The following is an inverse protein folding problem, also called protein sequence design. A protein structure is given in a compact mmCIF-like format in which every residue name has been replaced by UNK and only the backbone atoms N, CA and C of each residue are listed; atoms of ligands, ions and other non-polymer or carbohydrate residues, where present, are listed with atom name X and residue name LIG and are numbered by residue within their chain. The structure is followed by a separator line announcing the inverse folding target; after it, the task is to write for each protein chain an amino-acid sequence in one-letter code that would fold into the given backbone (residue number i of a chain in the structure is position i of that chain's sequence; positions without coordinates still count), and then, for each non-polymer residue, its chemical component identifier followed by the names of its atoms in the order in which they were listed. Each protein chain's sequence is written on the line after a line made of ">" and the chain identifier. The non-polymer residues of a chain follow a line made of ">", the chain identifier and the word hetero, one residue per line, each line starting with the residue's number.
data_IF_795189177383
#
_entry.id   IF_795189177383
#
_cell.length_a   1.000
_cell.length_b   1.000
_cell.length_c   1.000
_cell.angle_alpha   90.00
_cell.angle_beta   90.00
_cell.angle_gamma   90.00
#
_symmetry.space_group_name_H-M   'P 1'
#
loop_
_entity.id
_entity.type
_entity.pdbx_description
1 polymer ?
#
# COMPACT_ATOMS: atom_id res chain seq x y z
N UNK A 1 -27.81 2.83 -19.86
CA UNK A 1 -26.75 3.38 -20.58
C UNK A 1 -26.45 1.82 -21.50
N UNK A 2 -24.92 1.86 -22.32
CA UNK A 2 -24.44 0.20 -22.32
C UNK A 2 -23.10 0.37 -21.69
N UNK A 3 -22.86 1.19 -20.52
CA UNK A 3 -21.34 0.88 -20.08
C UNK A 3 -20.57 0.05 -19.22
N UNK A 4 -19.60 -0.05 -19.70
CA UNK A 4 -18.62 -1.36 -18.54
C UNK A 4 -18.52 -0.55 -17.27
N UNK A 5 -18.60 -1.23 -16.05
CA UNK A 5 -18.82 -0.82 -14.71
C UNK A 5 -18.45 -1.97 -13.91
N UNK A 6 -17.29 -0.99 -12.60
CA UNK A 6 -17.17 -1.67 -12.10
C UNK A 6 -18.27 -2.06 -10.57
N UNK A 7 -18.56 -2.95 -10.87
CA UNK A 7 -20.08 -3.04 -9.33
C UNK A 7 -19.40 -3.78 -8.11
N UNK A 8 -19.84 -3.12 -6.80
CA UNK A 8 -18.85 -4.41 -5.76
C UNK A 8 -20.76 -4.98 -5.31
N UNK A 9 -20.07 -6.00 -5.03
CA UNK A 9 -21.06 -7.32 -4.42
C UNK A 9 -20.34 -7.62 -3.15
N UNK A 10 -21.12 -8.69 -2.70
CA UNK A 10 -20.82 -9.16 -1.13
C UNK A 10 -19.63 -10.35 -1.60
N UNK A 11 -18.74 -10.68 -0.17
CA UNK A 11 -17.65 -11.38 -0.53
C UNK A 11 -17.72 -13.19 -1.48
N UNK A 12 -18.97 -13.60 -1.20
CA UNK A 12 -19.63 -14.90 -1.76
C UNK A 12 -19.91 -14.81 -2.86
N UNK A 13 -20.29 -13.71 -3.66
CA UNK A 13 -20.84 -13.56 -4.85
C UNK A 13 -19.73 -13.87 -6.01
N UNK A 14 -20.66 -15.43 -6.16
CA UNK A 14 -20.36 -15.99 -7.83
C UNK A 14 -18.85 -16.76 -7.54
N UNK A 15 -19.04 -17.31 -6.00
CA UNK A 15 -17.26 -17.36 -5.70
C UNK A 15 -16.57 -18.86 -6.01
N UNK A 16 -17.28 -19.58 -6.77
CA UNK A 16 -17.02 -21.24 -7.62
C UNK A 16 -16.97 -20.68 -8.48
N UNK A 17 -17.30 -19.39 -9.79
CA UNK A 17 -17.39 -19.20 -11.08
C UNK A 17 -15.60 -18.76 -11.22
N UNK A 18 -14.83 -19.45 -11.75
CA UNK A 18 -13.33 -18.80 -11.74
C UNK A 18 -13.17 -18.15 -13.26
N UNK A 19 -14.02 -18.20 -13.95
CA UNK A 19 -13.74 -17.26 -15.25
C UNK A 19 -14.12 -16.19 -15.61
N UNK A 20 -14.79 -15.38 -14.41
CA UNK A 20 -15.50 -14.16 -14.71
C UNK A 20 -14.53 -13.17 -14.00
N UNK A 21 -14.74 -11.91 -14.35
CA UNK A 21 -13.92 -10.61 -14.60
C UNK A 21 -14.26 -10.07 -12.78
N UNK A 22 -13.87 -10.87 -12.08
CA UNK A 22 -13.96 -9.55 -10.74
C UNK A 22 -12.38 -9.87 -10.18
N UNK A 23 -12.76 -9.24 -8.93
CA UNK A 23 -11.41 -9.46 -8.35
C UNK A 23 -11.91 -9.02 -6.33
N UNK A 24 -11.33 -9.16 -5.43
CA UNK A 24 -11.31 -8.69 -4.18
C UNK A 24 -11.42 -6.94 -4.32
N UNK A 25 -11.89 -6.04 -3.51
CA UNK A 25 -11.76 -5.16 -3.05
C UNK A 25 -10.73 -4.70 -2.62
N UNK A 26 -10.11 -6.05 -1.43
CA UNK A 26 -9.02 -5.69 -0.87
C UNK A 26 -8.61 -7.41 -0.89
N UNK A 27 -7.39 -7.82 -0.24
CA UNK A 27 -6.78 -8.77 -0.73
C UNK A 27 -7.02 -9.81 0.43
N UNK A 28 -8.30 -10.12 0.81
CA UNK A 28 -9.20 -10.85 2.10
C UNK A 28 -10.03 -11.42 1.44
N UNK A 29 -10.48 -12.51 2.44
CA UNK A 29 -11.52 -13.50 1.72
C UNK A 29 -12.87 -13.15 2.06
N UNK A 30 -12.96 -12.00 2.83
CA UNK A 30 -14.09 -11.33 3.92
C UNK A 30 -14.16 -10.14 2.75
N UNK A 31 -13.45 -9.71 2.22
CA UNK A 31 -13.85 -8.74 1.64
C UNK A 31 -14.97 -8.54 0.16
N UNK A 32 -15.57 -7.03 0.08
CA UNK A 32 -16.34 -6.89 -1.11
C UNK A 32 -15.20 -7.46 -2.48
N UNK A 33 -16.49 -8.24 -3.44
CA UNK A 33 -16.34 -8.47 -4.88
C UNK A 33 -16.45 -7.14 -5.85
N UNK A 34 -15.11 -6.91 -6.63
CA UNK A 34 -15.30 -6.16 -7.24
C UNK A 34 -16.03 -6.99 -8.80
N UNK A 35 -17.14 -6.73 -9.48
CA UNK A 35 -17.30 -8.03 -10.81
C UNK A 35 -17.78 -6.51 -11.52
N UNK A 36 -16.76 -7.08 -12.97
CA UNK A 36 -17.30 -6.63 -14.09
C UNK A 36 -18.41 -6.52 -14.60
N UNK A 37 -19.16 -5.37 -15.53
CA UNK A 37 -20.35 -5.72 -15.75
C UNK A 37 -20.96 -4.71 -16.79
N UNK A 38 -21.59 -5.20 -17.93
CA UNK A 38 -22.25 -4.22 -18.70
C UNK A 38 -23.64 -3.48 -18.00
N UNK A 39 -23.69 -2.40 -17.67
CA UNK A 39 -25.08 -2.02 -17.52
C UNK A 39 -25.75 -1.61 -18.63
N UNK A 40 -26.63 -2.39 -18.84
CA UNK A 40 -28.33 -2.16 -19.68
C UNK A 40 -28.90 -1.18 -19.70
N UNK A 41 -28.91 -0.67 -18.32
CA UNK A 41 -30.15 0.69 -17.87
C UNK A 41 -31.24 -0.64 -17.17
N UNK A 42 -31.57 -1.75 -17.42
CA UNK A 42 -32.49 -2.42 -16.73
C UNK A 42 -31.59 -3.44 -15.81
N UNK A 43 -30.37 -4.08 -16.06
CA UNK A 43 -29.64 -5.04 -15.55
C UNK A 43 -28.36 -4.46 -16.16
N UNK A 44 -27.81 -5.10 -15.00
CA UNK A 44 -26.09 -5.27 -14.89
C UNK A 44 -26.05 -6.73 -15.76
N UNK A 45 -25.18 -6.91 -16.78
CA UNK A 45 -24.65 -8.21 -17.79
C UNK A 45 -23.26 -8.05 -17.65
N UNK A 46 -22.92 -9.47 -17.14
CA UNK A 46 -21.96 -9.74 -16.57
C UNK A 46 -21.26 -10.92 -17.60
N UNK A 47 -20.24 -10.65 -17.90
CA UNK A 47 -18.96 -11.36 -19.53
C UNK A 47 -18.33 -12.14 -18.60
N UNK A 48 -18.10 -13.80 -18.86
CA UNK A 48 -16.93 -14.67 -18.70
C UNK A 48 -16.14 -14.78 -19.33
N UNK A 49 -14.68 -15.33 -19.78
CA UNK A 49 -14.22 -15.80 -20.45
C UNK A 49 -14.18 -17.17 -20.76
N UNK A 50 -13.99 -17.67 -21.68
CA UNK A 50 -14.18 -19.18 -22.27
C UNK A 50 -13.14 -20.03 -21.63
N UNK A 51 -11.74 -19.22 -21.24
CA UNK A 51 -10.79 -20.37 -20.66
C UNK A 51 -9.76 -18.97 -19.43
N UNK A 52 -9.14 -19.74 -18.68
CA UNK A 52 -7.84 -19.02 -18.32
C UNK A 52 -7.43 -17.93 -18.99
N UNK A 53 -6.60 -18.27 -20.30
CA UNK A 53 -5.68 -17.37 -21.14
C UNK A 53 -6.60 -16.71 -21.43
N UNK A 54 -7.47 -16.32 -22.09
CA UNK A 54 -8.83 -15.37 -22.19
C UNK A 54 -8.98 -14.06 -21.07
N UNK A 55 -9.24 -14.72 -19.95
CA UNK A 55 -9.32 -14.28 -18.92
C UNK A 55 -8.19 -13.14 -18.42
N UNK A 56 -6.66 -13.46 -18.28
CA UNK A 56 -5.73 -12.75 -17.95
C UNK A 56 -5.07 -12.23 -19.25
N UNK A 57 -5.64 -12.51 -20.44
CA UNK A 57 -5.55 -11.21 -21.92
C UNK A 57 -6.64 -10.37 -21.64
N UNK A 58 -8.05 -10.59 -21.57
CA UNK A 58 -9.14 -9.41 -21.35
C UNK A 58 -8.84 -8.72 -20.04
N UNK A 59 -8.85 -9.19 -19.27
CA UNK A 59 -9.20 -8.36 -17.80
C UNK A 59 -8.21 -7.10 -17.42
N UNK A 60 -7.45 -6.96 -17.93
CA UNK A 60 -6.46 -5.44 -17.26
C UNK A 60 -7.16 -4.45 -18.28
N UNK A 61 -7.85 -4.84 -19.81
CA UNK A 61 -8.41 -3.52 -20.55
C UNK A 61 -9.51 -3.53 -19.82
N UNK A 62 -10.60 -4.78 -19.69
CA UNK A 62 -12.19 -4.53 -19.11
C UNK A 62 -12.04 -3.76 -17.69
N UNK A 63 -10.64 -3.94 -16.97
CA UNK A 63 -10.29 -3.26 -15.23
C UNK A 63 -10.21 -1.39 -15.71
N UNK A 64 -9.44 -1.15 -16.64
CA UNK A 64 -9.41 0.13 -17.39
C UNK A 64 -10.34 0.51 -17.42
N UNK A 65 -11.21 -0.12 -18.58
CA UNK A 65 -12.42 0.84 -19.21
C UNK A 65 -13.53 0.91 -17.93
N UNK A 66 -13.57 -0.19 -17.04
CA UNK A 66 -14.46 0.02 -16.29
C UNK A 66 -14.58 1.36 -15.25
N UNK A 67 -12.88 1.26 -14.66
CA UNK A 67 -12.42 2.25 -13.61
C UNK A 67 -12.61 3.89 -14.88
N UNK A 68 -12.50 4.08 -15.92
CA UNK A 68 -12.40 5.15 -16.43
C UNK A 68 -13.90 5.50 -16.73
N UNK A 69 -14.97 4.57 -16.98
CA UNK A 69 -16.23 4.57 -17.22
C UNK A 69 -16.87 5.10 -15.69
N UNK A 70 -16.56 4.72 -14.56
CA UNK A 70 -16.70 4.82 -12.68
C UNK A 70 -16.43 6.35 -12.96
N UNK A 71 -14.82 6.74 -13.02
CA UNK A 71 -14.88 7.97 -12.84
C UNK A 71 -15.30 9.17 -13.37
N UNK A 72 -15.99 8.87 -14.90
CA UNK A 72 -16.83 10.14 -15.54
C UNK A 72 -18.13 9.48 -14.74
N UNK A 73 -18.86 9.44 -14.37
CA UNK A 73 -19.92 9.37 -13.13
C UNK A 73 -19.83 10.54 -12.25
N UNK A 74 -20.36 11.72 -12.07
CA UNK A 74 -20.57 12.34 -11.03
C UNK A 74 -21.37 12.16 -10.11
N UNK A 75 -21.30 11.93 -9.12
CA UNK A 75 -21.86 11.21 -7.50
C UNK A 75 -22.34 12.37 -6.32
N UNK A 76 -22.99 13.01 -6.43
CA UNK A 76 -23.41 14.13 -5.28
C UNK A 76 -22.84 13.60 -3.79
N UNK A 77 -22.30 14.25 -3.18
CA UNK A 77 -22.46 14.02 -1.34
C UNK A 77 -23.00 15.15 -0.52
N UNK A 78 -22.74 14.79 0.48
CA UNK A 78 -23.38 15.87 1.59
C UNK A 78 -22.32 15.77 2.72
N UNK A 79 -21.76 16.35 3.61
CA UNK A 79 -21.46 16.59 4.96
C UNK A 79 -22.40 17.26 6.05
N UNK A 80 -22.15 16.71 6.93
CA UNK A 80 -23.39 16.57 8.29
C UNK A 80 -22.28 16.74 9.42
N UNK A 81 -22.61 17.41 9.93
CA UNK A 81 -22.13 17.26 11.77
C UNK A 81 -22.71 16.53 12.51
N UNK A 82 -21.55 15.29 13.48
CA UNK A 82 -22.60 14.44 14.20
C UNK A 82 -21.38 14.19 15.27
N UNK A 83 -21.80 14.98 16.60
CA UNK A 83 -21.29 14.81 17.82
C UNK A 83 -19.66 15.02 17.56
N UNK A 84 -19.65 16.43 17.05
CA UNK A 84 -18.40 17.39 16.35
C UNK A 84 -17.26 16.55 15.58
N UNK A 85 -17.91 15.48 15.01
CA UNK A 85 -17.37 14.98 13.58
C UNK A 85 -18.02 15.47 12.21
N UNK A 86 -17.38 15.68 11.08
CA UNK A 86 -17.86 15.83 9.75
C UNK A 86 -18.08 14.29 9.39
N UNK A 87 -19.63 14.13 8.67
CA UNK A 87 -19.35 12.91 8.58
C UNK A 87 -19.98 13.26 6.82
N UNK A 88 -19.50 12.44 6.05
CA UNK A 88 -19.88 12.53 4.56
C UNK A 88 -20.97 11.27 4.21
N UNK A 89 -21.90 11.48 3.37
CA UNK A 89 -22.50 10.77 3.15
C UNK A 89 -23.13 10.99 1.22
N UNK A 90 -22.29 10.20 0.47
CA UNK A 90 -22.76 9.72 -0.82
C UNK A 90 -23.83 8.98 -1.05
N UNK A 91 -25.26 9.31 -1.31
CA UNK A 91 -26.53 8.53 -1.06
C UNK A 91 -27.51 8.82 -2.24
N UNK A 92 -28.05 8.26 -2.56
CA UNK A 92 -29.04 8.57 -3.71
C UNK A 92 -28.89 8.12 -5.19
N UNK A 93 -27.40 8.04 -5.66
CA UNK A 93 -27.16 7.46 -6.94
C UNK A 93 -26.72 6.24 -6.92
N UNK A 94 -26.85 4.97 -7.51
CA UNK A 94 -27.15 4.00 -7.81
C UNK A 94 -25.19 3.38 -7.91
N UNK A 95 -24.23 4.30 -8.11
CA UNK A 95 -23.05 3.98 -7.78
C UNK A 95 -22.04 4.70 -6.65
N UNK A 96 -22.98 4.85 -5.94
CA UNK A 96 -22.07 5.98 -4.65
C UNK A 96 -21.26 4.98 -3.87
N UNK A 97 -21.66 3.57 -3.72
CA UNK A 97 -20.93 3.07 -3.43
C UNK A 97 -19.43 2.28 -4.02
N UNK A 98 -19.71 2.35 -5.47
CA UNK A 98 -18.32 2.04 -5.79
C UNK A 98 -17.34 3.15 -6.49
N UNK A 99 -17.94 4.93 -5.68
CA UNK A 99 -16.48 5.30 -5.73
C UNK A 99 -15.51 5.40 -4.98
N UNK A 100 -15.69 4.45 -3.46
CA UNK A 100 -14.68 3.88 -3.39
C UNK A 100 -13.27 3.32 -4.14
N UNK A 101 -13.78 2.97 -5.36
CA UNK A 101 -12.57 2.83 -6.47
C UNK A 101 -11.95 3.55 -7.34
N UNK A 102 -13.07 5.17 -6.96
CA UNK A 102 -12.36 6.38 -7.48
C UNK A 102 -11.28 6.73 -6.35
N UNK A 103 -10.04 6.79 -7.01
CA UNK A 103 -8.75 7.57 -6.30
C UNK A 103 -8.88 9.15 -6.27
N UNK A 104 -9.17 10.04 -7.47
CA UNK A 104 -9.35 10.96 -7.55
C UNK A 104 -10.68 11.45 -6.53
N UNK A 105 -11.58 10.78 -6.69
CA UNK A 105 -13.07 11.09 -5.78
C UNK A 105 -12.70 11.01 -4.45
N UNK A 106 -12.13 9.92 -3.52
CA UNK A 106 -11.69 9.65 -2.32
C UNK A 106 -10.80 10.70 -2.23
N UNK A 107 -9.83 11.24 -2.54
CA UNK A 107 -8.52 12.17 -2.35
C UNK A 107 -9.50 13.81 -2.21
N UNK A 108 -10.67 13.83 -3.03
CA UNK A 108 -11.41 14.97 -2.90
C UNK A 108 -12.36 15.10 -1.83
N UNK A 109 -13.04 13.74 -1.20
CA UNK A 109 -13.55 14.05 -0.06
C UNK A 109 -12.33 13.99 1.02
N UNK A 110 -11.41 13.52 1.13
CA UNK A 110 -10.46 13.78 2.26
C UNK A 110 -10.14 14.82 2.29
N UNK A 111 -10.26 16.11 1.31
CA UNK A 111 -9.71 17.33 1.13
C UNK A 111 -11.05 18.26 1.93
N UNK A 112 -12.28 17.93 1.75
CA UNK A 112 -13.48 18.50 2.59
C UNK A 112 -13.50 18.17 3.38
N UNK A 113 -13.49 16.81 3.78
CA UNK A 113 -13.39 16.83 5.55
C UNK A 113 -12.11 17.28 6.21
N UNK A 114 -10.96 17.85 5.83
CA UNK A 114 -10.09 18.33 6.43
C UNK A 114 -9.30 17.32 7.29
N UNK A 115 -9.15 16.20 5.89
CA UNK A 115 -8.15 14.89 6.90
C UNK A 115 -7.33 13.97 5.92
N UNK A 116 -6.02 13.56 6.25
CA UNK A 116 -5.33 12.83 5.53
C UNK A 116 -5.62 11.03 4.99
N UNK A 117 -6.60 10.74 5.87
CA UNK A 117 -6.59 9.47 6.13
C UNK A 117 -8.31 9.16 6.45
N UNK A 118 -9.24 8.77 5.04
CA UNK A 118 -10.35 7.96 5.64
C UNK A 118 -10.83 6.57 6.33
N UNK A 119 -12.35 6.91 6.99
CA UNK A 119 -12.50 5.58 7.22
C UNK A 119 -14.09 5.73 6.66
N UNK A 120 -14.10 4.44 5.50
CA UNK A 120 -15.08 4.40 4.80
C UNK A 120 -16.18 3.53 4.63
N UNK A 121 -17.66 3.59 4.93
CA UNK A 121 -18.35 2.44 4.84
C UNK A 121 -19.47 2.13 3.66
N UNK A 122 -19.45 1.00 3.26
CA UNK A 122 -20.40 0.57 2.01
C UNK A 122 -20.96 -0.10 2.04
N UNK A 123 -22.22 -0.36 3.31
CA UNK A 123 -23.06 -1.32 3.39
C UNK A 123 -24.02 -1.81 2.61
N UNK A 124 -24.18 -0.98 1.32
CA UNK A 124 -24.92 -1.45 0.67
C UNK A 124 -25.61 -0.82 -0.97
N UNK A 125 -25.71 -1.42 -2.34
CA UNK A 125 -25.91 -0.37 -3.43
C UNK A 125 -26.09 0.62 -3.13
N UNK A 126 -25.00 1.99 -3.48
CA UNK A 126 -25.46 3.12 -3.85
C UNK A 126 -25.20 4.20 -2.60
N UNK A 127 -24.85 3.36 -1.16
CA UNK A 127 -24.31 4.70 -0.32
C UNK A 127 -23.00 3.90 -0.07
N UNK A 128 -22.30 5.12 0.29
CA UNK A 128 -20.72 5.41 0.81
C UNK A 128 -21.07 6.61 1.72
N UNK A 129 -20.23 5.81 3.18
CA UNK A 129 -19.96 6.89 4.16
C UNK A 129 -18.77 7.42 4.51
N UNK A 130 -18.17 7.98 5.10
CA UNK A 130 -16.72 8.54 5.45
C UNK A 130 -16.65 10.01 6.30
N UNK A 131 -15.45 9.30 7.06
CA UNK A 131 -15.75 10.30 8.27
C UNK A 131 -13.71 10.20 8.50
N UNK A 132 -13.01 11.20 9.03
CA UNK A 132 -11.79 11.03 9.18
C UNK A 132 -11.44 10.08 10.18
N UNK A 133 -10.31 9.09 10.10
CA UNK A 133 -10.22 8.14 10.52
C UNK A 133 -9.80 8.12 12.06
N UNK A 134 -9.41 9.47 12.62
CA UNK A 134 -8.91 9.84 13.50
C UNK A 134 -10.11 10.23 14.70
N UNK A 135 -10.97 10.53 13.73
CA UNK A 135 -13.11 11.02 14.29
C UNK A 135 -12.88 10.47 15.94
N UNK A 136 -13.54 11.29 16.63
CA UNK A 136 -14.29 10.84 17.76
C UNK A 136 -15.15 9.32 17.40
N UNK A 137 -16.63 9.35 16.32
CA UNK A 137 -17.09 8.48 15.85
C UNK A 137 -16.30 7.93 15.08
N UNK A 138 -15.33 7.21 15.00
CA UNK A 138 -14.57 5.79 14.50
C UNK A 138 -15.15 4.58 14.67
N UNK A 139 -15.32 5.03 16.21
CA UNK A 139 -15.89 3.70 16.84
C UNK A 139 -17.16 3.04 16.86
N UNK A 140 -18.03 4.38 16.48
CA UNK A 140 -19.45 4.65 16.19
C UNK A 140 -20.21 3.79 14.62
N UNK A 141 -19.06 4.04 13.64
CA UNK A 141 -19.26 3.80 11.85
C UNK A 141 -19.20 2.46 11.60
N UNK A 142 -18.25 1.81 12.38
CA UNK A 142 -18.43 0.43 12.29
C UNK A 142 -20.14 -0.52 12.65
N UNK A 143 -20.42 0.40 13.97
CA UNK A 143 -22.00 -0.27 14.26
C UNK A 143 -23.12 0.37 13.38
N UNK A 144 -22.62 1.79 13.11
CA UNK A 144 -23.54 2.79 11.67
C UNK A 144 -23.79 1.49 10.30
N UNK A 145 -22.36 1.33 9.59
CA UNK A 145 -22.56 0.59 8.57
C UNK A 145 -23.23 -1.18 8.96
N UNK A 146 -22.54 -1.65 9.74
CA UNK A 146 -23.84 -2.90 10.28
C UNK A 146 -25.17 -2.78 10.37
N UNK A 147 -25.51 -1.81 11.03
CA UNK A 147 -27.12 -1.46 11.41
C UNK A 147 -27.58 -1.29 9.73
N UNK A 148 -27.25 -0.91 8.20
CA UNK A 148 -27.42 -0.37 7.03
C UNK A 148 -27.44 -1.95 6.81
N UNK A 149 -26.41 -2.26 6.71
CA UNK A 149 -25.94 -3.39 5.97
C UNK A 149 -27.28 -4.51 6.08
N UNK A 150 -27.43 -4.64 7.53
CA UNK A 150 -28.52 -5.47 8.42
C UNK A 150 -29.76 -5.26 7.61
N UNK A 151 -30.19 -4.22 6.77
CA UNK A 151 -31.66 -3.82 5.84
C UNK A 151 -32.19 -4.62 4.88
N UNK A 152 -32.63 -5.38 5.36
CA UNK A 152 -33.18 -6.73 4.18
C UNK A 152 -34.18 -6.50 2.92
N UNK A 153 -34.45 -4.69 2.92
CA UNK A 153 -34.99 -4.06 1.82
C UNK A 153 -33.68 -3.78 0.75
N UNK A 154 -32.65 -3.82 1.40
CA UNK A 154 -31.19 -3.36 -0.06
C UNK A 154 -30.72 -4.12 -0.63
N UNK A 155 -29.80 -4.30 -1.60
CA UNK A 155 -28.60 -4.95 -1.81
C UNK A 155 -27.32 -4.70 -1.37
N UNK A 156 -27.21 -5.61 0.19
CA UNK A 156 -25.88 -5.55 0.33
C UNK A 156 -24.52 -5.53 -0.25
N UNK A 157 -23.37 -5.73 0.27
CA UNK A 157 -22.06 -5.17 0.08
C UNK A 157 -21.16 -5.34 0.83
N UNK A 158 -21.12 -4.45 2.27
CA UNK A 158 -20.08 -5.12 3.24
C UNK A 158 -20.42 -4.77 4.41
N UNK A 159 -20.32 -5.53 5.51
CA UNK A 159 -20.99 -4.59 6.82
C UNK A 159 -19.29 -4.38 7.19
N UNK A 160 -18.21 -4.22 6.57
CA UNK A 160 -16.93 -3.86 7.15
C UNK A 160 -16.73 -2.13 6.83
N UNK A 161 -15.62 -1.83 7.49
CA UNK A 161 -15.20 -0.27 7.75
C UNK A 161 -13.66 -0.35 6.55
N UNK A 162 -13.11 0.56 5.50
CA UNK A 162 -12.03 0.50 4.94
C UNK A 162 -11.41 1.51 5.33
N UNK A 163 -10.02 1.62 5.62
CA UNK A 163 -9.55 2.61 5.40
C UNK A 163 -8.50 3.08 4.54
N UNK A 164 -8.92 4.48 3.73
CA UNK A 164 -8.35 5.11 3.06
C UNK A 164 -7.28 5.51 3.51
N UNK A 165 -6.47 5.84 2.54
CA UNK A 165 -5.08 6.58 2.46
C UNK A 165 -4.56 6.78 0.63
N UNK A 166 -4.29 8.08 0.50
CA UNK A 166 -4.14 8.85 -0.51
C UNK A 166 -5.33 8.44 -1.88
N UNK A 167 -6.51 8.55 -1.56
CA UNK A 167 -7.32 7.69 -2.10
C UNK A 167 -7.45 6.07 -2.05
N UNK A 168 -6.54 5.47 -1.80
CA UNK A 168 -6.76 4.01 -2.09
C UNK A 168 -6.62 3.27 -0.62
N UNK A 169 -7.59 1.86 -0.83
CA UNK A 169 -7.73 1.12 0.77
C UNK A 169 -6.08 0.44 0.68
N UNK A 170 -5.99 0.78 1.91
CA UNK A 170 -5.33 0.29 2.29
C UNK A 170 -5.03 -1.20 3.72
N UNK A 171 -6.32 -0.84 4.34
CA UNK A 171 -6.74 -1.40 5.37
C UNK A 171 -8.05 -1.85 5.25
N UNK A 172 -9.07 -2.97 5.95
CA UNK A 172 -10.51 -3.05 5.93
C UNK A 172 -10.62 -3.61 7.52
N UNK A 173 -11.32 -2.82 8.33
CA UNK A 173 -12.07 -3.20 9.61
C UNK A 173 -12.20 -4.67 9.61
N UNK A 174 -12.19 -5.89 10.63
CA UNK A 174 -12.45 -6.64 10.61
C UNK A 174 -11.99 -8.08 9.51
N UNK A 175 -10.95 -7.92 9.65
CA UNK A 175 -9.63 -8.48 8.62
C UNK A 175 -9.57 -9.14 10.05
N UNK A 176 -9.34 -10.68 10.11
CA UNK A 176 -8.64 -11.74 10.55
C UNK A 176 -6.94 -11.33 10.66
N UNK A 177 -6.79 -11.00 12.19
CA UNK A 177 -5.38 -11.03 11.95
C UNK A 177 -5.09 -11.91 11.63
N UNK A 178 -3.68 -12.32 10.70
CA UNK A 178 -3.65 -13.71 10.14
C UNK A 178 -3.14 -14.69 11.03
N UNK A 179 -4.01 -15.47 11.27
CA UNK A 179 -3.88 -16.66 12.27
C UNK A 179 -2.87 -16.98 12.14
N UNK A 180 -2.52 -16.73 13.37
CA UNK A 180 -0.17 -17.58 13.27
C UNK A 180 -0.89 -18.94 12.68
N UNK A 181 -0.44 -19.38 11.64
CA UNK A 181 -0.09 -20.57 11.62
C UNK A 181 1.49 -21.13 11.59
N UNK A 182 1.72 -19.93 12.18
CA UNK A 182 3.06 -20.21 12.79
C UNK A 182 3.22 -19.07 14.17
N UNK A 183 2.56 -20.08 15.37
CA UNK A 183 2.22 -19.89 16.88
C UNK A 183 3.80 -20.03 16.95
N UNK A 184 4.26 -21.22 16.35
CA UNK A 184 5.91 -21.52 16.57
C UNK A 184 6.71 -20.51 16.26
N UNK A 185 6.84 -19.59 15.57
CA UNK A 185 7.94 -18.63 14.95
C UNK A 185 8.08 -17.77 15.97
N UNK A 186 6.72 -17.14 16.77
CA UNK A 186 6.90 -15.68 17.51
C UNK A 186 6.07 -15.60 18.74
N UNK A 187 6.14 -14.64 19.44
CA UNK A 187 5.53 -14.62 20.85
C UNK A 187 5.28 -13.19 20.88
N UNK A 188 4.56 -12.63 21.22
CA UNK A 188 4.06 -11.01 21.10
C UNK A 188 3.66 -10.92 22.97
N UNK A 189 4.29 -10.08 23.26
CA UNK A 189 3.98 -9.32 24.65
C UNK A 189 3.55 -7.82 25.25
N UNK A 190 3.04 -7.25 25.25
CA UNK A 190 2.63 -5.94 25.78
C UNK A 190 2.80 -5.49 27.26
N UNK A 191 3.13 -4.52 28.11
CA UNK A 191 3.63 -4.36 28.82
C UNK A 191 2.42 -3.13 29.19
N UNK A 192 2.81 -2.62 30.50
CA UNK A 192 1.52 -1.46 31.43
C UNK A 192 1.68 -0.32 30.07
N UNK A 193 2.98 -0.13 29.94
CA UNK A 193 3.27 1.31 28.86
C UNK A 193 2.70 0.93 27.97
N UNK A 194 2.66 -0.07 27.02
CA UNK A 194 2.10 -0.85 26.24
C UNK A 194 2.99 -0.20 24.58
N UNK A 195 4.57 -1.06 25.61
CA UNK A 195 5.49 -1.25 24.93
C UNK A 195 5.44 -2.78 24.49
N UNK A 196 5.49 -3.33 23.52
CA UNK A 196 5.54 -4.46 22.47
C UNK A 196 7.13 -5.32 22.91
N UNK A 197 7.27 -6.32 23.37
CA UNK A 197 7.76 -7.53 23.16
C UNK A 197 7.52 -8.79 22.26
N UNK A 198 9.17 -8.87 21.33
CA UNK A 198 8.67 -9.68 20.14
C UNK A 198 9.71 -11.05 20.56
N UNK A 199 9.41 -12.19 20.79
CA UNK A 199 10.20 -13.42 20.97
C UNK A 199 10.33 -14.08 19.69
N UNK A 200 11.47 -13.84 18.99
CA UNK A 200 11.42 -14.53 17.78
C UNK A 200 12.53 -15.98 18.10
N UNK A 201 11.76 -17.15 17.24
CA UNK A 201 11.96 -18.22 17.36
C UNK A 201 12.73 -19.04 15.76
N UNK A 202 13.43 -17.66 15.13
CA UNK A 202 13.73 -18.08 13.46
C UNK A 202 15.10 -19.11 14.12
N UNK A 203 15.50 -19.30 12.97
CA UNK A 203 16.68 -20.47 12.58
C UNK A 203 17.75 -19.83 12.49
N UNK A 204 17.74 -18.93 11.29
CA UNK A 204 18.78 -18.12 10.71
C UNK A 204 18.51 -16.60 10.14
N UNK A 205 19.06 -15.72 9.14
CA UNK A 205 18.89 -14.49 9.13
C UNK A 205 17.36 -14.46 8.17
N UNK A 206 17.24 -15.59 7.06
CA UNK A 206 16.25 -15.11 6.13
C UNK A 206 14.92 -15.78 6.97
N UNK A 207 14.67 -16.70 7.46
CA UNK A 207 13.92 -16.36 8.71
C UNK A 207 13.42 -15.32 9.72
N UNK A 208 14.16 -14.86 9.96
CA UNK A 208 14.43 -13.46 10.90
C UNK A 208 14.03 -12.75 10.50
N UNK A 209 14.10 -12.26 8.91
CA UNK A 209 13.53 -11.44 8.34
C UNK A 209 12.15 -11.59 8.05
N UNK A 210 11.51 -12.79 7.55
CA UNK A 210 10.53 -13.52 7.59
C UNK A 210 9.62 -13.05 8.90
N UNK A 211 10.47 -13.31 9.76
CA UNK A 211 9.11 -13.53 11.11
C UNK A 211 9.39 -11.92 11.81
N UNK A 212 9.88 -10.93 11.64
CA UNK A 212 10.34 -9.69 11.87
C UNK A 212 9.08 -9.23 11.05
N UNK A 213 8.98 -9.31 10.22
CA UNK A 213 7.96 -8.80 9.24
C UNK A 213 6.28 -9.00 9.32
N UNK A 214 5.93 -10.73 9.66
CA UNK A 214 5.38 -10.61 9.93
C UNK A 214 4.92 -10.24 11.60
N UNK A 215 5.25 -10.76 12.66
CA UNK A 215 5.44 -9.95 14.22
C UNK A 215 5.20 -8.55 13.91
N UNK A 216 6.00 -7.79 13.09
CA UNK A 216 6.03 -6.33 13.46
C UNK A 216 4.53 -5.58 12.73
N UNK A 217 3.67 -6.11 11.29
CA UNK A 217 2.63 -6.15 10.87
C UNK A 217 1.64 -6.45 12.49
N UNK A 218 1.65 -7.75 13.06
CA UNK A 218 0.71 -8.11 14.02
C UNK A 218 0.58 -7.08 15.10
N UNK A 219 1.82 -6.27 15.88
CA UNK A 219 2.34 -5.29 16.80
C UNK A 219 1.44 -4.00 15.71
N UNK A 220 1.97 -3.58 14.69
CA UNK A 220 0.88 -2.38 13.97
C UNK A 220 -0.42 -2.47 14.31
N UNK A 221 -0.98 -3.29 13.60
CA UNK A 221 -2.30 -3.58 13.75
C UNK A 221 -2.98 -3.45 15.34
N UNK A 222 -2.37 -4.07 16.07
CA UNK A 222 -2.60 -3.99 17.65
C UNK A 222 -2.18 -2.54 18.00
N UNK A 223 -1.27 -1.91 17.89
CA UNK A 223 -1.07 -0.77 18.16
C UNK A 223 -2.71 0.35 17.60
N UNK A 224 -2.83 -0.06 16.57
CA UNK A 224 -3.92 0.38 15.64
C UNK A 224 -5.30 0.52 16.11
N UNK A 225 -5.60 -0.45 16.85
CA UNK A 225 -6.80 -1.62 17.29
C UNK A 225 -6.77 -0.52 18.80
N UNK A 226 -5.53 -0.46 19.54
CA UNK A 226 -5.41 0.14 20.76
C UNK A 226 -5.58 1.67 21.06
N UNK A 227 -5.25 1.80 19.52
CA UNK A 227 -4.80 3.25 19.37
C UNK A 227 -3.75 4.45 20.40
N UNK A 228 -3.16 3.66 21.21
CA UNK A 228 -2.10 3.90 21.88
C UNK A 228 -0.73 3.06 21.67
N UNK A 229 0.42 4.02 21.93
CA UNK A 229 1.47 2.83 22.35
C UNK A 229 2.84 3.67 22.77
N UNK A 230 3.37 2.76 23.46
CA UNK A 230 4.33 3.06 24.59
C UNK A 230 5.43 3.89 23.91
N UNK A 231 6.00 3.32 22.53
CA UNK A 231 6.88 4.10 21.67
C UNK A 231 7.91 3.02 21.43
N UNK A 232 8.09 1.71 22.42
CA UNK A 232 9.37 1.30 22.24
C UNK A 232 8.21 -0.61 21.56
N UNK A 233 9.10 -1.00 20.63
CA UNK A 233 9.10 -1.82 20.03
C UNK A 233 10.26 -3.21 20.27
N UNK A 234 10.30 -4.51 21.22
CA UNK A 234 11.74 -5.14 21.33
C UNK A 234 11.71 -6.58 20.15
N UNK A 235 12.77 -6.48 19.81
CA UNK A 235 12.81 -7.89 18.97
C UNK A 235 13.28 -8.73 20.08
N UNK A 236 13.22 -10.16 20.59
CA UNK A 236 14.30 -11.07 20.95
C UNK A 236 14.58 -12.13 20.42
N UNK A 237 15.79 -11.93 20.32
CA UNK A 237 16.33 -12.88 19.37
C UNK A 237 16.42 -14.60 19.78
N UNK A 238 16.53 -15.62 19.55
CA UNK A 238 16.93 -16.92 19.85
C UNK A 238 18.16 -17.18 19.90
N UNK A 239 19.00 -17.85 20.54
CA UNK A 239 20.33 -18.28 20.57
C UNK A 239 20.35 -19.28 19.26
N UNK A 240 19.40 -19.56 18.96
CA UNK A 240 19.91 -20.34 18.05
C UNK A 240 20.22 -19.70 16.21
N UNK A 241 19.77 -18.72 16.66
CA UNK A 241 21.05 -17.71 15.45
C UNK A 241 22.04 -17.45 16.23
N UNK A 242 23.24 -17.85 15.84
CA UNK A 242 24.79 -17.73 16.10
C UNK A 242 24.88 -16.12 15.84
N UNK A 243 25.48 -15.25 16.96
CA UNK A 243 25.85 -13.80 16.59
C UNK A 243 27.30 -13.58 16.31
N UNK A 244 26.79 -12.34 15.27
CA UNK A 244 28.18 -12.22 14.58
C UNK A 244 27.71 -10.92 14.00
N UNK A 245 29.09 -10.33 12.73
CA UNK A 245 28.67 -8.76 12.53
C UNK A 245 27.39 -9.02 11.82
N UNK A 246 26.98 -10.29 10.69
CA UNK A 246 26.43 -10.10 9.68
C UNK A 246 24.75 -9.97 10.23
N UNK A 247 24.36 -10.28 11.04
CA UNK A 247 23.38 -10.37 11.97
C UNK A 247 23.22 -9.10 12.68
N UNK A 248 24.16 -8.85 13.65
CA UNK A 248 24.52 -6.78 13.93
C UNK A 248 23.76 -6.14 13.03
N UNK A 249 24.38 -5.97 11.58
CA UNK A 249 24.45 -4.71 10.83
C UNK A 249 23.19 -5.25 9.89
N UNK A 250 22.58 -6.55 10.22
CA UNK A 250 21.02 -6.52 9.18
C UNK A 250 20.19 -6.27 10.47
N UNK A 251 20.29 -6.42 11.78
CA UNK A 251 19.42 -5.61 12.99
C UNK A 251 19.22 -4.29 12.64
N UNK A 252 20.53 -3.29 12.43
CA UNK A 252 20.76 -2.23 12.02
C UNK A 252 19.79 -1.43 10.90
N UNK A 253 20.37 -2.24 9.57
CA UNK A 253 19.34 -2.26 8.83
C UNK A 253 18.03 -2.34 8.44
N UNK A 254 17.47 -2.76 9.18
CA UNK A 254 16.05 -3.07 10.01
C UNK A 254 15.34 -2.00 10.27
N UNK A 255 16.24 -1.65 11.48
CA UNK A 255 15.93 -0.67 12.42
C UNK A 255 15.93 0.75 11.24
N UNK A 256 16.67 0.79 10.82
CA UNK A 256 16.97 2.33 9.74
C UNK A 256 15.65 2.21 8.41
N UNK A 257 15.15 1.24 8.24
CA UNK A 257 14.49 0.97 6.98
C UNK A 257 13.15 1.25 7.67
N UNK A 258 12.74 0.80 8.70
CA UNK A 258 12.00 1.21 9.90
C UNK A 258 11.77 1.87 9.96
N UNK A 259 12.46 3.04 10.42
CA UNK A 259 12.54 4.56 10.92
C UNK A 259 12.11 5.54 9.88
N UNK A 260 13.09 4.76 8.65
CA UNK A 260 13.01 5.47 7.24
C UNK A 260 11.41 5.53 6.35
N UNK A 261 10.52 5.06 7.60
CA UNK A 261 8.99 4.64 6.88
C UNK A 261 8.42 5.78 7.76
N UNK A 262 7.17 6.53 6.31
CA UNK A 262 6.56 7.70 6.13
C UNK A 262 5.47 7.22 6.82
N UNK A 263 4.86 6.00 6.72
CA UNK A 263 3.73 5.45 7.41
C UNK A 263 3.90 5.17 8.87
N UNK A 264 4.94 4.59 8.90
CA UNK A 264 5.57 4.54 10.49
C UNK A 264 5.78 5.72 11.05
N UNK A 265 5.83 6.86 10.73
CA UNK A 265 6.32 7.96 11.43
C UNK A 265 4.88 8.68 11.67
N UNK A 266 4.04 8.75 10.79
CA UNK A 266 2.70 9.15 11.00
C UNK A 266 2.00 8.50 12.16
N UNK A 267 1.60 7.19 12.23
CA UNK A 267 1.38 6.64 13.31
C UNK A 267 2.29 6.50 14.86
N UNK A 268 3.38 6.72 14.37
CA UNK A 268 4.24 6.61 15.64
C UNK A 268 4.17 8.46 16.09
N UNK A 269 3.85 9.31 15.23
CA UNK A 269 3.69 10.94 16.12
C UNK A 269 1.89 10.71 16.40
N UNK A 270 1.45 10.08 15.70
CA UNK A 270 -0.69 9.70 16.47
C UNK A 270 -0.42 9.20 17.10
N UNK A 271 0.17 8.08 17.84
CA UNK A 271 -0.45 7.43 18.91
C UNK A 271 0.70 6.44 19.62
N UNK A 272 1.89 7.20 19.45
CA UNK A 272 2.91 6.77 20.59
C UNK A 272 3.04 8.11 21.52
N UNK A 273 3.03 7.68 23.40
CA UNK A 273 2.93 8.53 24.01
C UNK A 273 4.88 9.07 24.25
N UNK A 274 5.54 8.13 23.44
CA UNK A 274 6.88 8.64 23.91
C UNK A 274 7.92 8.44 22.47
N UNK A 275 9.05 9.06 22.19
CA UNK A 275 9.78 8.77 20.86
C UNK A 275 9.92 7.11 20.57
N UNK A 276 9.75 6.78 19.75
CA UNK A 276 9.34 5.66 19.07
C UNK A 276 10.87 5.01 18.78
N UNK A 277 11.38 3.97 19.39
CA UNK A 277 12.54 3.37 19.59
C UNK A 277 12.10 1.56 18.84
N UNK A 278 13.52 1.05 18.21
CA UNK A 278 13.12 -0.50 17.67
C UNK A 278 14.48 -0.94 18.89
N UNK A 279 14.50 -2.01 19.58
CA UNK A 279 15.90 -2.62 20.46
C UNK A 279 15.86 -4.41 20.05
N UNK A 280 16.63 -4.64 19.31
CA UNK A 280 17.01 -6.16 19.11
C UNK A 280 18.19 -6.54 20.02
N UNK A 281 17.53 -7.42 21.11
CA UNK A 281 18.36 -8.30 21.58
C UNK A 281 18.48 -9.76 21.87
N UNK A 282 19.71 -10.22 21.88
CA UNK A 282 20.68 -11.28 21.65
C UNK A 282 20.79 -12.22 22.78
N UNK A 283 19.89 -13.45 23.47
CA UNK A 283 19.93 -13.79 24.49
C UNK A 283 20.45 -12.47 25.84
N UNK A 284 19.13 -11.46 25.73
CA UNK A 284 18.97 -10.19 26.45
C UNK A 284 19.78 -9.48 26.47
N UNK A 285 20.99 -9.59 25.65
CA UNK A 285 21.99 -8.72 25.32
C UNK A 285 21.45 -7.37 24.40
N UNK A 286 21.56 -5.96 24.51
CA UNK A 286 21.32 -5.26 23.40
C UNK A 286 22.28 -5.32 21.89
N UNK A 287 21.61 -6.05 21.12
CA UNK A 287 22.77 -5.83 19.54
C UNK A 287 22.73 -4.46 18.58
N UNK A 288 20.80 -4.05 18.47
CA UNK A 288 20.84 -2.90 17.97
C UNK A 288 19.54 -1.90 18.62
N UNK A 289 19.79 -0.84 18.36
CA UNK A 289 20.61 0.18 17.30
C UNK A 289 21.99 0.32 18.36
N UNK A 290 23.43 -0.09 17.33
CA UNK A 290 24.88 -0.11 17.90
C UNK A 290 24.64 1.59 18.22
N UNK A 291 25.20 2.01 19.25
CA UNK A 291 25.55 3.19 19.79
C UNK A 291 26.61 3.81 19.77
N UNK A 292 27.54 2.75 18.88
CA UNK A 292 28.68 3.27 18.27
C UNK A 292 28.53 3.75 16.65
N UNK A 293 28.55 5.15 16.46
CA UNK A 293 28.96 4.92 14.87
C UNK A 293 30.27 4.68 14.43
N UNK A 294 30.25 3.61 13.39
CA UNK A 294 31.23 2.90 12.77
C UNK A 294 31.70 4.34 12.20
N UNK A 295 32.81 4.30 12.29
CA UNK A 295 33.82 5.50 11.67
C UNK A 295 33.93 4.70 10.23
N UNK A 296 33.37 4.86 9.30
CA UNK A 296 33.64 4.03 8.19
C UNK A 296 35.01 5.37 7.62
N UNK A 297 36.13 4.22 8.15
CA UNK A 297 37.85 4.74 7.58
C UNK A 297 37.92 4.44 6.22
N UNK A 298 37.30 5.49 5.19
CA UNK A 298 37.18 5.27 3.86
C UNK A 298 38.72 5.04 4.10
N UNK A 299 39.54 4.15 2.84
CA UNK A 299 40.80 4.04 2.86
C UNK A 299 40.88 5.03 1.33
N UNK A 300 41.30 6.43 2.37
CA UNK A 300 42.26 7.28 1.64
C UNK A 300 43.12 7.08 1.51
N UNK A 301 44.20 6.42 0.21
CA UNK A 301 45.57 6.36 -0.25
C UNK A 301 46.29 7.90 0.10
N UNK A 302 47.21 7.90 0.91
CA UNK A 302 47.88 9.16 0.95
C UNK A 302 49.02 8.79 0.19
N UNK A 303 49.27 9.62 -0.39
CA UNK A 303 50.76 9.73 -1.01
C UNK A 303 51.16 11.42 -0.11
N UNK A 304 51.92 11.28 0.00
CA UNK A 304 53.09 12.21 0.80
C UNK A 304 53.30 13.86 0.26
N UNK A 305 52.90 14.61 1.23
CA UNK A 305 53.90 15.72 0.56
C UNK A 305 53.62 16.58 2.00
N UNK A 306 55.09 17.19 2.18
CA UNK A 306 55.41 17.54 3.67
C UNK A 306 55.24 19.34 3.66
N UNK A 307 54.81 19.92 4.24
CA UNK A 307 55.20 21.48 4.27
C UNK A 307 54.72 22.43 5.64
N UNK A 308 55.25 22.85 6.59
CA UNK A 308 55.54 23.15 8.04
C UNK A 308 54.71 24.21 8.37
N UNK A 309 54.16 24.31 9.33
CA UNK A 309 54.71 25.18 10.44
C UNK A 309 53.36 26.76 9.89
N UNK A 310 52.65 26.71 11.25
CA UNK A 310 53.21 27.60 12.35
C UNK A 310 51.42 28.84 12.39
N UNK A 311 51.29 29.40 13.74
CA UNK A 311 50.10 30.61 14.82
C UNK A 311 48.66 30.11 14.16
N UNK A 312 48.58 29.77 15.42
CA UNK A 312 47.85 31.15 16.57
C UNK A 312 46.88 31.87 16.18
N UNK A 313 45.92 31.45 17.43
CA UNK A 313 44.87 32.62 18.21
C UNK A 313 44.30 33.18 17.55
N UNK A 314 42.83 32.89 18.29
CA UNK A 314 41.86 34.81 18.56
C UNK A 314 41.34 35.58 17.47
N UNK A 315 39.68 35.61 17.00
CA UNK A 315 39.16 36.68 17.70
C UNK A 315 37.31 36.37 17.62
N UNK A 316 36.44 37.08 19.34
CA UNK A 316 34.90 36.80 19.12
C UNK A 316 34.50 38.23 18.61
N UNK A 317 33.44 37.75 18.21
CA UNK A 317 32.32 38.85 18.61
C UNK A 317 32.02 39.52 17.26
N UNK A 318 30.83 40.01 16.77
CA UNK A 318 29.50 39.69 17.31
C UNK A 318 28.55 40.58 16.02
N UNK A 319 27.02 40.62 16.03
CA UNK A 319 26.31 41.50 15.85
C UNK A 319 25.45 41.32 14.32
N UNK A 320 23.99 40.78 14.12
CA UNK A 320 22.61 40.36 14.17
C UNK A 320 22.54 41.03 12.56
N UNK A 321 21.76 40.37 11.93
CA UNK A 321 20.03 40.90 11.41
C UNK A 321 20.50 41.67 9.55
N UNK A 322 20.15 40.62 9.07
CA UNK A 322 19.34 41.19 7.70
C UNK A 322 18.44 40.57 7.31
N UNK A 323 16.93 40.31 7.51
CA UNK A 323 15.57 40.01 6.85
C UNK A 323 15.65 40.97 5.31
N UNK A 324 14.58 40.07 4.75
CA UNK A 324 13.97 40.37 3.52
C UNK A 324 14.45 40.02 2.15
N UNK A 325 13.38 39.64 1.09
CA UNK A 325 13.04 39.51 -0.27
C UNK A 325 13.91 38.37 -0.87
N UNK A 326 13.23 37.73 -1.37
CA UNK A 326 13.13 36.99 -2.36
C UNK A 326 11.62 36.34 -2.67
N UNK A 327 10.96 37.08 -3.84
CA UNK A 327 9.88 36.91 -4.55
C UNK A 327 10.35 35.84 -5.59
N UNK A 328 9.31 35.44 -5.91
CA UNK A 328 8.58 34.63 -7.09
C UNK A 328 9.54 34.56 -7.98
N UNK A 329 9.79 33.46 -8.63
CA UNK A 329 10.31 32.68 -10.34
C UNK A 329 9.59 31.51 -10.44
N UNK A 330 8.94 31.05 -11.64
CA UNK A 330 7.63 30.23 -11.69
C UNK A 330 8.58 29.46 -12.81
N UNK A 331 7.52 28.44 -13.69
CA UNK A 331 8.27 27.29 -14.45
C UNK A 331 9.11 26.40 -14.22
N UNK A 332 9.12 25.40 -13.97
CA UNK A 332 10.00 24.29 -14.37
C UNK A 332 8.91 22.82 -14.59
N UNK A 333 9.07 22.12 -15.95
CA UNK A 333 7.87 21.36 -16.51
C UNK A 333 8.63 19.74 -15.70
N UNK A 334 7.86 19.44 -15.22
CA UNK A 334 7.40 17.90 -15.08
C UNK A 334 7.72 17.74 -15.90
N UNK A 335 8.21 16.13 -16.15
CA UNK A 335 8.41 14.93 -16.95
C UNK A 335 7.34 14.27 -16.20
N UNK A 336 7.18 13.08 -17.20
CA UNK A 336 6.14 11.32 -16.70
C UNK A 336 6.90 11.04 -15.79
N UNK A 337 6.08 11.36 -14.52
CA UNK A 337 6.81 9.80 -13.60
C UNK A 337 5.83 8.43 -14.19
N UNK A 338 7.33 7.57 -14.59
CA UNK A 338 6.98 6.74 -14.71
C UNK A 338 6.36 5.46 -13.23
N UNK A 339 5.04 5.30 -13.84
CA UNK A 339 4.43 4.68 -12.75
C UNK A 339 4.93 3.15 -11.77
N UNK A 340 5.35 3.49 -11.06
CA UNK A 340 5.86 2.12 -10.14
C UNK A 340 4.66 1.20 -9.44
N UNK A 341 4.83 0.21 -9.86
CA UNK A 341 3.65 -0.64 -9.19
C UNK A 341 4.40 -0.59 -7.47
N UNK A 342 3.08 -0.12 -6.99
CA UNK A 342 3.15 0.15 -5.53
C UNK A 342 3.25 -1.33 -4.81
N UNK A 343 4.33 -1.54 -4.10
CA UNK A 343 4.18 -2.70 -3.25
C UNK A 343 3.26 -1.93 -2.27
N UNK A 344 2.83 -3.28 -1.29
CA UNK A 344 1.63 -3.26 0.05
C UNK A 344 2.84 -2.81 0.63
N UNK A 345 2.07 -1.82 1.50
CA UNK A 345 3.04 -1.08 2.56
C UNK A 345 3.71 -1.85 3.70
N UNK A 346 3.36 -3.09 4.23
CA UNK A 346 4.00 -3.74 4.74
C UNK A 346 5.00 -5.12 4.07
N UNK A 347 5.09 -4.96 2.54
CA UNK A 347 6.35 -5.67 2.44
C UNK A 347 7.90 -5.31 2.10
N UNK A 348 8.43 -4.82 2.94
CA UNK A 348 9.53 -4.07 3.50
C UNK A 348 10.90 -4.79 2.74
N UNK A 349 10.95 -6.41 3.03
CA UNK A 349 12.33 -6.97 2.86
C UNK A 349 11.91 -8.26 1.64
N UNK A 350 11.73 -8.32 1.00
CA UNK A 350 11.89 -9.36 -0.22
C UNK A 350 13.28 -8.88 0.35
N UNK A 351 13.89 -10.48 -0.23
CA UNK A 351 15.36 -11.07 -0.86
C UNK A 351 14.97 -9.53 -2.32
N UNK A 352 16.38 -9.33 -2.47
CA UNK A 352 16.91 -8.54 -3.65
C UNK A 352 16.76 -9.67 -4.56
N UNK A 353 16.15 -10.21 -5.07
CA UNK A 353 16.27 -10.64 -6.40
C UNK A 353 17.16 -9.57 -7.28
N UNK A 354 18.75 -9.91 -7.13
CA UNK A 354 19.97 -9.31 -7.41
C UNK A 354 19.55 -10.24 -9.16
N UNK A 355 19.00 -9.51 -9.84
CA UNK A 355 19.05 -9.53 -11.30
C UNK A 355 20.91 -9.88 -11.41
N UNK A 356 20.78 -11.47 -11.63
CA UNK A 356 21.99 -11.87 -12.22
C UNK A 356 22.42 -11.12 -13.26
N UNK A 357 23.70 -10.65 -13.99
CA UNK A 357 23.59 -10.48 -15.47
C UNK A 357 23.52 -11.32 -16.32
N UNK A 358 23.34 -12.64 -16.08
CA UNK A 358 23.02 -13.52 -16.74
C UNK A 358 20.86 -13.72 -17.07
N UNK A 359 20.84 -13.15 -16.00
CA UNK A 359 19.06 -12.83 -16.42
C UNK A 359 18.36 -11.89 -17.19
N UNK A 360 19.29 -10.50 -16.95
CA UNK A 360 19.40 -9.32 -17.64
C UNK A 360 19.52 -10.46 -18.99
N UNK A 361 20.94 -10.26 -19.71
CA UNK A 361 21.29 -11.53 -20.78
C UNK A 361 20.23 -12.22 -21.26
N UNK A 362 19.50 -13.01 -20.22
CA UNK A 362 18.41 -14.37 -20.90
C UNK A 362 17.51 -13.51 -21.24
N UNK A 363 17.01 -12.55 -20.85
CA UNK A 363 15.57 -11.46 -21.27
C UNK A 363 15.92 -10.50 -22.50
N UNK A 364 17.05 -9.98 -22.54
CA UNK A 364 17.72 -9.85 -23.99
C UNK A 364 17.28 -10.15 -25.26
N UNK A 365 18.32 -11.69 -25.18
CA UNK A 365 18.10 -12.63 -26.09
C UNK A 365 16.67 -12.97 -25.89
N UNK A 366 15.88 -13.08 -25.13
CA UNK A 366 14.18 -13.38 -25.26
C UNK A 366 13.65 -12.18 -26.50
N UNK A 367 13.90 -11.46 -26.21
CA UNK A 367 13.18 -9.40 -26.80
C UNK A 367 14.17 -9.48 -28.20
N UNK A 368 14.99 -9.91 -28.57
CA UNK A 368 15.34 -10.23 -29.82
C UNK A 368 14.78 -11.46 -30.41
N UNK A 369 14.56 -12.48 -30.17
CA UNK A 369 14.18 -13.66 -30.89
C UNK A 369 12.64 -13.27 -31.23
N UNK A 370 11.89 -12.63 -29.85
CA UNK A 370 10.64 -11.90 -30.64
C UNK A 370 10.40 -11.11 -31.69
N UNK A 371 11.10 -10.28 -31.64
CA UNK A 371 11.61 -9.15 -32.72
C UNK A 371 12.01 -9.42 -33.95
N UNK A 372 12.74 -10.91 -34.11
CA UNK A 372 12.77 -11.62 -35.43
C UNK A 372 11.45 -12.34 -35.86
N UNK A 373 10.07 -12.86 -35.26
CA UNK A 373 9.45 -13.44 -35.28
C UNK A 373 8.55 -12.66 -36.35
N UNK A 374 8.66 -10.86 -35.68
CA UNK A 374 7.27 -10.02 -35.80
C UNK A 374 7.65 -9.43 -37.20
N UNK A 375 8.66 -9.70 -37.49
CA UNK A 375 9.29 -9.13 -38.89
C UNK A 375 8.70 -9.76 -40.15
N UNK A 376 8.36 -11.23 -40.15
CA UNK A 376 8.15 -11.79 -41.70
C UNK A 376 6.01 -12.38 -41.44
N UNK A 377 5.50 -11.06 -42.26
CA UNK A 377 4.26 -11.49 -42.74
C UNK A 377 3.52 -9.92 -43.10
N UNK A 378 4.70 -9.63 -44.48
CA UNK A 378 4.30 -8.62 -45.47
C UNK A 378 3.13 -9.67 -46.84
N UNK A 379 1.64 -9.75 -46.73
CA UNK A 379 1.21 -10.50 -47.58
C UNK A 379 1.02 -10.20 -48.77
N UNK A 380 1.35 -10.94 -49.92
CA UNK A 380 1.40 -10.62 -51.12
C UNK A 380 -0.79 -10.24 -51.63
N UNK A 381 -0.42 -9.26 -51.70
CA UNK A 381 -2.45 -8.69 -52.47
C UNK A 381 -2.10 -9.24 -53.99
N UNK A 382 -2.92 -10.35 -53.74
CA UNK A 382 -2.93 -11.30 -55.07
C UNK A 382 -4.39 -11.26 -55.53
N UNK A 383 -5.06 -9.87 -56.19
CA UNK A 383 -6.46 -9.56 -56.37
C UNK A 383 -6.32 -8.24 -57.57
N UNK A 384 -5.99 -8.94 -58.51
CA UNK A 384 -5.76 -8.46 -59.79
C UNK A 384 -5.78 -9.40 -61.08
N UNK A 385 -6.70 -10.39 -61.19
CA UNK A 385 -6.50 -11.38 -62.66
C UNK A 385 -8.41 -11.70 -62.47
N UNK A 386 -8.87 -10.35 -63.16
CA UNK A 386 -9.97 -11.18 -64.15
C UNK A 386 -10.48 -9.61 -65.02
N UNK A 387 -9.62 -9.26 -66.09
CA UNK A 387 -9.94 -8.36 -67.39
C UNK A 387 -9.27 -9.41 -68.76
N UNK A 388 -9.44 -10.12 -69.21
CA UNK A 388 -8.93 -10.01 -70.97
C UNK A 388 -9.85 -11.85 -71.25
N UNK A 389 -10.81 -11.58 -71.85
CA UNK A 389 -11.13 -12.46 -73.21
C UNK A 389 -12.04 -11.57 -73.78
N UNK A 390 -11.54 -11.13 -75.04
CA UNK A 390 -12.01 -10.93 -76.55
C UNK A 390 -13.51 -11.58 -76.62
N UNK A 391 -14.30 -11.28 -77.70
CA UNK A 391 -15.37 -12.01 -78.60
C UNK A 391 -14.43 -13.17 -79.44
#
# INVERSE_FOLDING_TARGET
>A
MNALLPILKTSDYRKDEKLQFKEFLFNDAIAPVVAYGKDSGNAMVYEGAANESELYARFPAIKKEALANLKAIDVPYQITEAEGTNVLFAEGHEYASEKILDKAYMIKIAADLKCDTLMVGIPFKGVLMAIDSNSEMRLKLPVIVKQYFDNPQQDPISDKVFLVQNGEVVAMGGEKLPENESEDNFVISENKAQNYGIELKSKNIDELVTDINTSFKQVMLMILQRKSFGGEITFKLSSAIPLNDTLTDKCNSIIEQIEKNEMLQTISQALASSKVQFKFLHDGNLIAPTTAPKTVQSDSIQKSIPVASKLEQETTKVITDTSEKIKSVAENKQKPATAKKSKPWWKFWASEEQDTPEMIKAAEDKAKLEELKSGTQKEFNKSDHNKFMPK
#
